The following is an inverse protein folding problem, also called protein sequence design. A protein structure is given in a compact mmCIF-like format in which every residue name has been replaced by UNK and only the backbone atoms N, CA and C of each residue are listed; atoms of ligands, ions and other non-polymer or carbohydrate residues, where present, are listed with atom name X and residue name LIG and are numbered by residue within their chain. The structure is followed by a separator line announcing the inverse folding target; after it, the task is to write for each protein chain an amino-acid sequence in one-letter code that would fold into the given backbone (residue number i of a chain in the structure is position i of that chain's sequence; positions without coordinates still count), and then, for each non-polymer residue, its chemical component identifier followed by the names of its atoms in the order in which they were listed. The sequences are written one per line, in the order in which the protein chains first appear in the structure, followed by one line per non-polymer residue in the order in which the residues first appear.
data_IF_185484521721
#
_entry.id   IF_185484521721
#
_cell.length_a   1.000
_cell.length_b   1.000
_cell.length_c   1.000
_cell.angle_alpha   90.00
_cell.angle_beta   90.00
_cell.angle_gamma   90.00
#
_symmetry.space_group_name_H-M   'P 1'
#
loop_
_entity.id
_entity.type
_entity.pdbx_description
1 polymer ?
#
# COMPACT_ATOMS: atom_id res chain seq x y z
N UNK A 1 -21.38 11.03 -6.05
CA UNK A 1 -21.02 9.17 -5.66
C UNK A 1 -19.97 9.03 -5.09
N UNK A 2 -20.20 7.98 -4.30
CA UNK A 2 -19.29 7.36 -3.72
C UNK A 2 -19.49 6.09 -3.86
N UNK A 3 -18.20 5.19 -3.76
CA UNK A 3 -17.75 4.19 -4.35
C UNK A 3 -18.51 2.80 -3.10
N UNK A 4 -18.52 1.88 -3.39
CA UNK A 4 -19.54 1.13 -2.76
C UNK A 4 -18.23 0.24 -1.91
N UNK A 5 -17.24 -0.18 -1.91
CA UNK A 5 -15.95 -0.79 -1.16
C UNK A 5 -14.58 0.61 -1.71
N UNK A 6 -14.28 0.64 -2.26
CA UNK A 6 -12.91 1.02 -2.72
C UNK A 6 -12.83 1.99 -3.59
N UNK A 7 -12.00 3.11 -4.01
CA UNK A 7 -11.86 3.64 -5.19
C UNK A 7 -10.16 3.85 -5.43
N UNK A 8 -9.87 3.78 -6.49
CA UNK A 8 -8.50 4.49 -6.50
C UNK A 8 -8.86 4.88 -8.17
N UNK A 9 -7.96 6.43 -7.11
CA UNK A 9 -8.08 7.40 -8.61
C UNK A 9 -8.93 7.79 -9.04
N UNK A 10 -10.27 7.94 -8.17
CA UNK A 10 -11.72 8.05 -8.59
C UNK A 10 -12.40 7.03 -9.79
N UNK A 11 -11.93 6.25 -9.85
CA UNK A 11 -12.51 4.42 -10.08
C UNK A 11 -12.90 3.69 -9.13
N UNK A 12 -14.22 3.54 -9.23
CA UNK A 12 -14.76 2.29 -8.04
C UNK A 12 -14.29 0.69 -8.51
N UNK A 13 -13.21 -0.23 -7.35
CA UNK A 13 -12.89 -0.81 -7.38
C UNK A 13 -13.49 -2.15 -6.18
N UNK A 14 -13.34 -3.47 -6.62
CA UNK A 14 -13.87 -4.30 -5.48
C UNK A 14 -13.06 -4.32 -4.50
N UNK A 15 -11.56 -4.63 -4.35
CA UNK A 15 -10.43 -4.14 -3.46
C UNK A 15 -9.06 -3.40 -4.05
N UNK A 16 -8.65 -2.91 -2.86
CA UNK A 16 -7.08 -2.55 -3.36
C UNK A 16 -5.86 -3.59 -2.89
N UNK A 17 -5.09 -3.50 -4.20
CA UNK A 17 -3.95 -4.42 -4.19
C UNK A 17 -3.19 -4.78 -2.51
N UNK A 18 -4.18 -5.56 -1.49
CA UNK A 18 -3.18 -5.33 -0.51
C UNK A 18 -2.31 -6.04 -0.05
N UNK A 19 -2.77 -7.59 -0.54
CA UNK A 19 -1.66 -8.51 -0.88
C UNK A 19 -1.30 -9.19 -1.88
N UNK A 20 -1.87 -8.92 -3.09
CA UNK A 20 -1.75 -9.23 -4.47
C UNK A 20 -1.22 -7.90 -5.24
N UNK A 21 -0.66 -8.15 -6.12
CA UNK A 21 -0.58 -7.27 -7.88
C UNK A 21 1.03 -6.77 -7.39
N UNK A 22 1.55 -5.90 -8.59
CA UNK A 22 2.60 -5.26 -9.12
C UNK A 22 2.67 -3.96 -8.08
N UNK A 23 1.98 -3.40 -7.96
CA UNK A 23 2.02 -2.36 -6.91
C UNK A 23 1.32 -2.62 -6.01
N UNK A 24 1.46 -2.63 -4.71
CA UNK A 24 0.96 -2.67 -3.64
C UNK A 24 0.62 -1.47 -2.72
N UNK A 25 -0.98 -1.94 -2.50
CA UNK A 25 -1.57 -0.69 -2.01
C UNK A 25 -2.15 -0.85 -0.77
N UNK A 26 -2.51 0.47 0.27
CA UNK A 26 -3.20 0.50 1.47
C UNK A 26 -4.45 1.12 0.77
N UNK A 27 -5.42 1.32 1.96
CA UNK A 27 -6.36 1.89 2.13
C UNK A 27 -6.84 3.16 3.06
N UNK A 28 -7.25 4.29 2.75
CA UNK A 28 -7.19 5.12 3.69
C UNK A 28 -9.17 5.63 3.34
N UNK A 29 -9.60 5.82 4.16
CA UNK A 29 -11.27 6.16 4.38
C UNK A 29 -11.48 5.79 3.03
N UNK A 30 -11.39 4.02 2.84
CA UNK A 30 -12.02 4.08 1.29
C UNK A 30 -11.44 4.35 -0.46
N UNK A 31 -10.38 4.75 -0.17
CA UNK A 31 -9.48 4.99 -1.71
C UNK A 31 -8.48 4.15 -1.29
N UNK A 32 -7.51 4.31 -2.25
CA UNK A 32 -6.69 2.95 -2.31
C UNK A 32 -5.60 3.75 -3.11
N UNK A 33 -4.33 3.70 -2.45
CA UNK A 33 -3.22 4.47 -1.90
C UNK A 33 -1.67 3.47 -2.37
N UNK A 34 -0.92 3.50 -2.66
CA UNK A 34 0.42 2.76 -3.65
C UNK A 34 1.09 3.27 -2.23
N UNK A 35 1.94 2.15 -1.91
CA UNK A 35 2.75 1.93 -0.96
C UNK A 35 3.92 2.53 -1.21
N UNK A 36 5.07 3.21 -0.32
CA UNK A 36 6.51 3.66 -0.76
C UNK A 36 7.04 2.59 -1.45
N UNK A 37 8.14 2.61 -2.51
CA UNK A 37 8.61 1.85 -3.45
C UNK A 37 9.72 1.21 -2.82
N UNK A 38 9.98 1.63 -1.71
CA UNK A 38 10.95 0.60 -0.56
C UNK A 38 10.52 -0.53 0.43
N UNK A 39 9.49 -0.62 0.03
CA UNK A 39 8.55 -1.39 0.63
C UNK A 39 8.49 -2.36 0.00
N UNK A 40 9.08 -3.92 1.01
CA UNK A 40 9.25 -5.44 0.42
C UNK A 40 7.52 -5.69 -0.25
N UNK A 41 7.94 -6.43 -1.41
CA UNK A 41 6.79 -7.21 -2.00
C UNK A 41 6.47 -9.16 -0.95
N UNK A 42 5.90 -8.89 -0.11
CA UNK A 42 5.24 -9.87 1.02
C UNK A 42 4.42 -10.31 0.23
N UNK A 43 4.42 -11.58 -0.58
CA UNK A 43 3.35 -12.31 -1.10
C UNK A 43 2.31 -13.05 -0.01
N UNK A 44 0.99 -12.86 -0.17
CA UNK A 44 -0.38 -12.97 1.32
C UNK A 44 -0.16 -12.06 1.63
N UNK A 45 0.24 -11.09 2.53
CA UNK A 45 0.61 -10.00 3.79
C UNK A 45 0.45 -8.47 3.01
N UNK A 46 0.35 -7.63 4.18
CA UNK A 46 -0.49 -6.47 3.85
C UNK A 46 1.35 -5.75 3.76
N UNK A 47 1.53 -5.32 2.81
CA UNK A 47 3.34 -4.61 2.67
C UNK A 47 3.39 -3.15 3.19
N UNK A 48 2.08 -2.54 3.45
CA UNK A 48 2.54 -1.11 4.26
C UNK A 48 1.09 -0.84 5.01
N UNK A 49 1.11 0.40 5.45
CA UNK A 49 0.44 0.95 6.21
C UNK A 49 -0.49 2.04 5.87
N UNK A 50 0.68 2.75 4.98
CA UNK A 50 0.40 4.81 4.74
C UNK A 50 1.37 4.53 3.30
N UNK A 51 1.63 5.41 3.00
CA UNK A 51 2.42 6.05 1.32
C UNK A 51 4.05 6.50 1.87
N UNK A 52 3.82 6.36 3.14
CA UNK A 52 5.61 7.16 3.76
C UNK A 52 6.55 5.48 3.72
N UNK A 53 7.92 5.67 3.63
CA UNK A 53 8.86 5.19 3.40
C UNK A 53 9.22 4.33 5.22
N UNK A 54 8.57 4.60 6.42
CA UNK A 54 8.41 4.55 7.60
C UNK A 54 6.87 3.60 7.62
N UNK A 55 6.42 3.95 7.06
CA UNK A 55 4.71 2.57 7.33
C UNK A 55 4.81 1.22 6.41
N UNK A 56 5.98 1.31 6.00
CA UNK A 56 6.47 -0.23 5.46
C UNK A 56 6.37 -1.23 6.42
N UNK A 57 5.75 -2.64 6.39
CA UNK A 57 5.94 -3.38 7.25
C UNK A 57 6.78 -4.05 7.50
N UNK A 58 7.95 -4.24 6.06
CA UNK A 58 9.16 -4.75 6.06
C UNK A 58 9.89 -3.70 5.20
N UNK A 59 11.26 -3.03 4.88
CA UNK A 59 11.98 -3.07 4.21
C UNK A 59 12.30 -3.49 2.57
N UNK A 60 12.39 -2.99 1.49
CA UNK A 60 12.93 -3.92 0.38
C UNK A 60 14.64 -4.16 0.68
N UNK A 61 15.39 -2.90 0.70
CA UNK A 61 16.57 -2.20 0.66
C UNK A 61 17.25 -2.25 1.61
N UNK A 62 17.11 -1.49 2.66
CA UNK A 62 18.18 -0.66 3.87
C UNK A 62 16.78 -0.24 4.66
N UNK A 63 17.28 -0.14 5.97
CA UNK A 63 16.29 0.49 6.95
C UNK A 63 17.66 1.33 7.30
N UNK A 64 17.23 2.67 7.69
CA UNK A 64 17.64 4.32 8.24
C UNK A 64 16.80 4.75 9.23
N UNK A 65 17.22 3.65 10.57
CA UNK A 65 16.24 4.46 11.57
C UNK A 65 14.68 3.81 11.28
N UNK A 66 13.71 5.02 11.35
CA UNK A 66 12.11 4.89 11.35
C UNK A 66 11.71 4.41 9.66
N UNK A 67 12.67 4.86 8.96
CA UNK A 67 12.66 5.19 6.97
C UNK A 67 13.44 3.71 6.47
N UNK A 68 12.76 3.19 5.08
CA UNK A 68 13.12 2.42 4.23
C UNK A 68 13.53 3.08 3.55
N UNK A 69 15.37 2.48 3.23
CA UNK A 69 15.63 3.41 2.08
C UNK A 69 16.89 2.55 1.15
#
# INVERSE_FOLDING_TARGET
LSCRHYSRRGVCVPTCRFTHGETREFSQDGECFECHPECEHIEGSITCNGSGADTCTRCAHYRDGPHCV
#
